data_IF_751148647492
#
_entry.id   IF_751148647492
#
_cell.length_a   1.000
_cell.length_b   1.000
_cell.length_c   1.000
_cell.angle_alpha   90.00
_cell.angle_beta   90.00
_cell.angle_gamma   90.00
#
_symmetry.space_group_name_H-M   'P 1'
#
loop_
_entity.id
_entity.type
_entity.pdbx_description
1 polymer ?
#
# COMPACT_ATOMS: atom_id res chain seq x y z
N UNK A 1 31.53 -54.75 -17.33
CA UNK A 1 32.99 -55.48 -16.67
C UNK A 1 32.88 -54.72 -15.46
N UNK A 2 33.21 -55.27 -14.39
CA UNK A 2 33.90 -55.49 -12.91
C UNK A 2 33.81 -54.51 -12.60
N UNK A 3 33.43 -54.60 -11.13
CA UNK A 3 33.42 -55.15 -9.72
C UNK A 3 33.91 -54.32 -8.88
N UNK A 4 32.93 -54.34 -7.76
CA UNK A 4 33.64 -54.89 -6.55
C UNK A 4 34.95 -54.26 -5.36
N UNK A 5 34.26 -53.74 -4.22
CA UNK A 5 34.28 -53.94 -3.04
C UNK A 5 34.52 -53.24 -1.93
N UNK A 6 33.83 -52.98 -1.06
CA UNK A 6 33.74 -53.64 0.12
C UNK A 6 35.03 -53.14 1.20
N UNK A 7 35.16 -52.74 2.70
CA UNK A 7 34.51 -53.31 3.71
C UNK A 7 34.64 -52.47 4.58
N UNK A 8 33.83 -52.19 6.14
CA UNK A 8 33.70 -52.65 7.07
C UNK A 8 34.73 -52.03 8.23
N UNK A 9 34.64 -52.01 9.58
CA UNK A 9 34.69 -52.26 10.92
C UNK A 9 34.92 -50.75 11.25
N UNK A 10 33.88 -50.81 12.37
CA UNK A 10 33.43 -51.57 13.87
C UNK A 10 34.72 -51.33 15.23
N UNK A 11 34.50 -50.21 16.02
CA UNK A 11 34.64 -50.72 17.39
C UNK A 11 33.71 -49.83 18.08
N UNK A 12 33.02 -50.68 19.39
CA UNK A 12 32.35 -50.08 20.25
C UNK A 12 33.45 -50.20 21.56
N UNK A 13 33.16 -49.22 22.44
CA UNK A 13 33.22 -49.74 24.25
C UNK A 13 33.13 -48.50 24.89
N UNK A 14 31.80 -48.40 25.72
CA UNK A 14 31.76 -49.03 27.48
C UNK A 14 32.15 -47.92 28.07
N UNK A 15 30.68 -47.41 28.97
CA UNK A 15 30.48 -47.35 30.30
C UNK A 15 31.76 -46.42 31.60
N UNK A 16 31.21 -46.00 32.24
CA UNK A 16 30.40 -46.43 33.65
C UNK A 16 30.03 -44.65 34.32
N UNK A 17 29.13 -45.35 34.87
CA UNK A 17 28.23 -44.62 36.31
C UNK A 17 29.17 -43.81 37.04
N UNK A 18 28.29 -42.68 38.01
CA UNK A 18 28.50 -42.72 39.26
C UNK A 18 27.26 -42.01 39.47
N UNK A 19 26.54 -42.37 40.35
CA UNK A 19 25.12 -41.82 41.46
C UNK A 19 25.95 -41.10 42.66
N UNK A 20 25.93 -40.15 43.56
CA UNK A 20 25.84 -39.89 44.39
C UNK A 20 24.56 -38.87 44.81
N UNK A 21 23.27 -39.65 45.63
CA UNK A 21 22.63 -38.57 46.52
C UNK A 21 23.07 -38.87 47.94
N UNK A 22 22.75 -37.38 48.40
CA UNK A 22 22.61 -37.37 49.50
C UNK A 22 21.49 -36.35 50.11
N UNK A 23 21.01 -36.63 51.07
CA UNK A 23 19.79 -35.87 51.43
C UNK A 23 19.80 -35.21 52.45
N UNK A 24 18.92 -34.59 53.02
CA UNK A 24 18.63 -34.22 54.27
C UNK A 24 18.88 -33.04 54.72
N UNK A 25 17.77 -31.57 55.10
CA UNK A 25 17.88 -30.59 56.09
C UNK A 25 17.22 -29.70 56.09
N UNK A 26 15.43 -30.01 56.49
CA UNK A 26 14.62 -29.59 56.79
C UNK A 26 14.56 -28.09 57.71
N UNK A 27 14.40 -26.74 57.63
CA UNK A 27 13.91 -26.25 58.11
C UNK A 27 12.46 -25.18 58.31
N UNK A 28 11.68 -24.60 57.91
CA UNK A 28 10.83 -24.00 57.71
C UNK A 28 10.97 -22.17 57.57
N UNK A 29 10.60 -21.34 56.63
CA UNK A 29 10.42 -20.18 57.16
C UNK A 29 9.48 -19.33 55.95
N UNK A 30 8.19 -19.37 56.18
CA UNK A 30 7.17 -18.52 54.93
C UNK A 30 8.10 -17.30 54.95
N UNK A 31 7.86 -17.53 53.03
CA UNK A 31 8.15 -15.97 53.22
C UNK A 31 7.14 -15.78 51.59
N UNK A 32 5.98 -15.25 51.88
CA UNK A 32 4.88 -15.05 50.77
C UNK A 32 5.85 -14.23 49.36
N UNK A 33 6.11 -15.28 48.26
CA UNK A 33 6.67 -15.34 47.05
C UNK A 33 5.51 -15.12 46.21
N UNK A 34 4.91 -13.74 46.09
CA UNK A 34 4.07 -13.11 44.57
C UNK A 34 4.79 -13.89 43.24
N UNK A 35 4.34 -14.49 42.41
CA UNK A 35 4.24 -15.63 41.79
C UNK A 35 4.77 -14.05 40.56
N UNK A 36 6.37 -13.79 40.69
CA UNK A 36 6.66 -12.81 39.29
C UNK A 36 6.28 -13.75 37.81
N UNK A 37 5.59 -12.85 37.53
CA UNK A 37 4.99 -13.32 36.12
C UNK A 37 6.36 -13.35 35.21
N UNK A 38 7.05 -14.51 35.15
CA UNK A 38 8.14 -14.43 34.15
C UNK A 38 7.38 -13.83 32.57
N UNK A 39 7.81 -12.82 32.05
CA UNK A 39 7.18 -11.86 31.20
C UNK A 39 8.02 -12.99 30.20
N UNK A 40 6.77 -13.76 29.30
CA UNK A 40 7.67 -14.86 28.28
C UNK A 40 8.10 -13.66 26.62
N UNK A 41 9.25 -13.95 26.31
CA UNK A 41 9.60 -13.19 25.35
C UNK A 41 8.33 -13.64 24.13
N UNK A 42 7.72 -12.19 24.37
CA UNK A 42 6.04 -12.56 22.86
C UNK A 42 7.00 -12.69 21.91
N UNK A 43 6.89 -14.13 21.36
CA UNK A 43 7.29 -13.87 19.97
C UNK A 43 6.40 -12.81 19.16
N UNK A 44 7.75 -12.42 18.34
CA UNK A 44 7.88 -11.57 17.49
C UNK A 44 6.24 -11.81 16.71
N UNK A 45 5.56 -10.42 15.95
CA UNK A 45 4.47 -10.64 15.58
C UNK A 45 4.35 -11.28 14.11
N UNK A 46 3.64 -12.02 13.76
CA UNK A 46 3.53 -12.58 12.38
C UNK A 46 2.53 -12.01 11.63
N UNK A 47 2.80 -10.73 10.75
CA UNK A 47 2.28 -10.38 9.69
C UNK A 47 2.03 -10.94 8.40
N UNK A 48 1.01 -11.05 8.04
CA UNK A 48 0.24 -11.85 6.53
C UNK A 48 0.40 -10.44 5.84
N UNK A 49 0.33 -10.22 4.51
CA UNK A 49 0.53 -9.14 3.32
C UNK A 49 0.48 -9.97 2.43
N UNK A 50 -1.29 -9.82 1.54
CA UNK A 50 -1.72 -9.99 0.29
C UNK A 50 -1.58 -9.12 -0.78
N UNK A 51 -0.77 -8.64 -1.18
CA UNK A 51 -0.75 -7.93 -1.88
C UNK A 51 -1.91 -7.63 -3.44
N UNK A 52 -2.49 -6.75 -4.01
CA UNK A 52 -2.93 -6.55 -5.37
C UNK A 52 -1.79 -6.78 -6.18
N UNK A 53 -2.39 -6.59 -7.91
CA UNK A 53 -1.50 -7.33 -9.11
C UNK A 53 -0.57 -5.78 -8.73
N UNK A 54 0.54 -6.49 -9.68
CA UNK A 54 1.62 -5.34 -9.42
C UNK A 54 2.64 -6.06 -8.15
N UNK A 55 2.48 -6.21 -7.11
CA UNK A 55 3.03 -6.73 -5.91
C UNK A 55 4.01 -5.58 -5.23
N UNK A 56 4.66 -5.88 -4.35
CA UNK A 56 6.04 -5.53 -4.58
C UNK A 56 6.70 -4.60 -5.42
N UNK A 57 7.30 -3.43 -5.38
CA UNK A 57 8.12 -2.93 -6.45
C UNK A 57 7.65 -2.46 -7.68
N UNK A 58 6.01 -2.20 -7.36
CA UNK A 58 5.22 -1.27 -8.51
C UNK A 58 5.62 0.09 -8.05
N UNK A 59 6.20 0.79 -7.33
CA UNK A 59 7.00 2.05 -6.87
C UNK A 59 5.60 2.96 -6.67
N UNK A 60 4.42 2.62 -6.67
CA UNK A 60 3.36 2.90 -5.85
C UNK A 60 2.49 2.46 -4.53
N UNK A 61 1.89 1.79 -4.63
CA UNK A 61 0.64 1.26 -3.94
C UNK A 61 1.23 0.17 -3.31
N UNK A 62 1.10 -0.84 -3.87
CA UNK A 62 1.86 -2.25 -2.75
C UNK A 62 3.11 -1.53 -2.05
N UNK A 63 3.82 -1.09 -2.71
CA UNK A 63 5.50 -0.80 -2.06
C UNK A 63 5.03 0.51 -1.31
N UNK A 64 3.70 1.11 -1.12
CA UNK A 64 3.42 1.71 0.52
C UNK A 64 2.79 0.87 1.58
N UNK A 65 1.91 -0.03 0.93
CA UNK A 65 1.36 -1.07 2.05
C UNK A 65 2.94 -1.65 2.57
N UNK A 66 3.80 -2.30 1.73
CA UNK A 66 4.86 -2.75 2.16
C UNK A 66 6.15 -1.79 3.21
N UNK A 67 6.01 -0.66 2.76
CA UNK A 67 7.09 0.10 3.52
C UNK A 67 6.08 0.03 5.45
N UNK A 68 4.93 -0.06 5.38
CA UNK A 68 4.27 0.00 6.69
C UNK A 68 4.19 -1.25 7.39
N UNK A 69 4.07 -2.28 6.83
CA UNK A 69 4.07 -3.26 7.03
C UNK A 69 6.13 -3.56 7.57
N UNK A 70 6.81 -3.30 6.97
CA UNK A 70 8.43 -3.50 7.30
C UNK A 70 9.10 -2.80 8.52
N UNK A 71 8.03 -1.46 8.66
CA UNK A 71 7.77 -0.71 9.42
C UNK A 71 8.15 -1.56 11.03
N UNK A 72 6.35 -1.98 10.53
CA UNK A 72 5.81 -2.50 11.97
C UNK A 72 6.90 -3.64 12.39
N UNK A 73 7.17 -4.71 11.46
CA UNK A 73 7.84 -5.43 11.60
C UNK A 73 9.41 -5.74 12.14
N UNK A 74 10.24 -4.48 11.73
CA UNK A 74 11.25 -3.79 12.61
C UNK A 74 11.00 -3.46 13.76
N UNK A 75 10.10 -2.56 13.84
CA UNK A 75 9.42 -2.48 15.38
C UNK A 75 8.96 -3.26 16.65
N UNK A 76 8.55 -4.24 16.12
CA UNK A 76 8.22 -5.07 17.03
C UNK A 76 8.76 -6.41 16.90
N UNK A 77 9.77 -6.60 15.92
CA UNK A 77 10.45 -7.63 16.24
C UNK A 77 9.68 -8.97 15.68
N UNK A 78 8.55 -8.51 13.98
CA UNK A 78 8.12 -9.81 13.41
C UNK A 78 8.29 -10.16 12.54
N UNK A 79 7.87 -11.09 11.73
CA UNK A 79 8.11 -11.54 10.66
C UNK A 79 7.12 -11.48 9.63
N UNK A 80 7.38 -10.92 8.10
CA UNK A 80 6.14 -10.57 7.44
C UNK A 80 6.44 -11.98 6.00
N UNK A 81 4.67 -12.59 6.12
CA UNK A 81 4.83 -13.14 4.73
C UNK A 81 4.21 -12.37 3.59
N UNK A 82 4.71 -12.19 2.57
CA UNK A 82 3.94 -11.86 1.51
C UNK A 82 3.41 -12.72 0.16
N UNK A 83 2.28 -12.39 -0.20
CA UNK A 83 1.66 -13.19 -1.34
C UNK A 83 1.12 -12.35 -2.24
N UNK A 84 1.29 -12.18 -3.19
CA UNK A 84 0.96 -11.13 -4.56
C UNK A 84 -0.02 -11.72 -5.41
N UNK A 85 -1.14 -11.08 -6.01
CA UNK A 85 -2.18 -11.06 -6.81
C UNK A 85 -1.53 -11.34 -8.50
N UNK A 86 -2.29 -12.43 -9.38
CA UNK A 86 -1.92 -12.27 -10.73
C UNK A 86 -3.12 -11.82 -11.56
N UNK A 87 -2.92 -10.80 -12.59
CA UNK A 87 -3.97 -10.30 -13.10
C UNK A 87 -4.93 -10.95 -13.75
N UNK A 88 -5.04 -12.66 -14.01
CA UNK A 88 -5.59 -13.51 -13.72
C UNK A 88 -6.51 -14.59 -12.67
N UNK A 89 -6.37 -14.05 -11.42
CA UNK A 89 -6.95 -14.17 -10.14
C UNK A 89 -8.28 -14.14 -10.17
N UNK A 90 -9.27 -15.30 -10.03
CA UNK A 90 -10.57 -15.01 -9.41
C UNK A 90 -10.13 -14.48 -8.09
N UNK A 91 -12.03 -14.49 -7.64
CA UNK A 91 -11.99 -14.64 -6.53
C UNK A 91 -11.59 -15.89 -5.57
N UNK A 92 -11.96 -16.80 -5.79
CA UNK A 92 -11.20 -18.16 -5.23
C UNK A 92 -9.90 -18.24 -5.12
N UNK A 93 -8.98 -17.58 -5.47
CA UNK A 93 -7.47 -17.42 -5.27
C UNK A 93 -7.71 -16.74 -4.52
N UNK A 94 -7.81 -15.14 -4.51
CA UNK A 94 -8.24 -14.20 -3.25
C UNK A 94 -8.49 -14.96 -2.16
N UNK A 95 -9.59 -16.13 -1.86
CA UNK A 95 -9.65 -16.46 -0.84
C UNK A 95 -9.20 -17.30 -0.04
N UNK A 96 -8.33 -18.49 -1.53
CA UNK A 96 -7.46 -19.35 -0.86
C UNK A 96 -6.14 -18.56 -0.37
N UNK A 97 -5.85 -17.60 -0.56
CA UNK A 97 -4.54 -16.83 -0.31
C UNK A 97 -4.54 -16.13 0.87
N UNK A 98 -6.01 -15.45 1.39
CA UNK A 98 -5.77 -15.14 3.11
C UNK A 98 -6.06 -16.73 3.58
N UNK A 99 -7.24 -16.98 3.47
CA UNK A 99 -6.97 -18.59 3.95
C UNK A 99 -5.75 -19.46 4.54
N UNK A 100 -4.76 -19.48 3.39
CA UNK A 100 -3.39 -20.12 3.83
C UNK A 100 -2.65 -19.14 4.89
N UNK A 101 -2.37 -17.73 4.51
CA UNK A 101 -1.94 -17.00 5.94
C UNK A 101 -2.50 -17.55 6.81
N UNK A 102 -4.01 -17.07 7.22
CA UNK A 102 -4.91 -17.05 8.60
C UNK A 102 -4.43 -19.07 8.91
N UNK A 103 -4.58 -19.40 7.98
CA UNK A 103 -4.01 -21.20 8.31
C UNK A 103 -2.80 -21.26 8.96
N UNK A 104 -1.67 -20.93 8.36
CA UNK A 104 -0.30 -20.53 8.90
C UNK A 104 -0.48 -19.78 10.23
N UNK A 105 -1.24 -18.98 10.80
CA UNK A 105 -0.99 -18.06 11.70
C UNK A 105 -0.63 -17.28 11.80
N UNK A 106 -0.91 -16.42 10.79
CA UNK A 106 -0.40 -15.17 10.78
C UNK A 106 -1.79 -14.20 11.03
N UNK A 107 -1.28 -13.41 11.94
CA UNK A 107 -1.93 -12.27 12.50
C UNK A 107 -1.37 -11.17 12.85
N UNK A 108 -1.69 -9.95 12.59
CA UNK A 108 -2.55 -9.51 11.39
C UNK A 108 -2.48 -9.89 10.19
N UNK A 109 -3.60 -9.97 9.31
CA UNK A 109 -3.34 -9.97 7.74
C UNK A 109 -3.86 -8.93 7.27
N UNK A 110 -3.15 -8.22 6.28
CA UNK A 110 -3.31 -7.29 5.36
C UNK A 110 -3.79 -7.74 3.77
N UNK A 111 -5.22 -7.51 3.81
CA UNK A 111 -5.26 -7.05 2.41
C UNK A 111 -5.24 -6.03 1.44
N UNK A 112 -4.36 -5.99 0.68
CA UNK A 112 -4.04 -4.61 -0.38
C UNK A 112 -4.60 -4.92 -1.62
N UNK A 113 -5.94 -3.80 -1.62
CA UNK A 113 -6.37 -3.35 -2.41
C UNK A 113 -8.43 -3.49 -2.28
N UNK A 114 -8.84 -2.87 -3.15
CA UNK A 114 -10.28 -3.50 -2.77
C UNK A 114 -10.54 -4.39 -3.81
N UNK A 115 -10.11 -5.21 -4.92
CA UNK A 115 -9.92 -6.41 -4.97
C UNK A 115 -10.50 -7.64 -4.45
N UNK A 116 -10.12 -7.48 -3.44
CA UNK A 116 -10.20 -8.55 -2.01
C UNK A 116 -11.29 -8.23 -0.89
N UNK A 117 -11.96 -7.24 -1.37
CA UNK A 117 -13.41 -7.00 -0.11
C UNK A 117 -14.40 -8.46 -0.20
N UNK A 118 -14.62 -9.00 -1.35
CA UNK A 118 -15.47 -10.30 -1.42
C UNK A 118 -14.70 -11.58 -0.49
N UNK A 119 -13.29 -11.39 -1.00
CA UNK A 119 -12.92 -12.47 0.02
C UNK A 119 -12.36 -12.27 1.66
N UNK A 120 -12.02 -11.00 1.64
CA UNK A 120 -12.25 -10.45 3.39
C UNK A 120 -13.32 -11.12 3.85
N UNK A 121 -14.40 -10.47 3.39
CA UNK A 121 -15.81 -10.72 3.77
C UNK A 121 -16.44 -12.21 4.04
N UNK A 122 -16.12 -13.06 3.50
CA UNK A 122 -15.79 -14.60 3.35
C UNK A 122 -14.76 -14.85 4.73
N UNK A 123 -13.36 -15.12 4.29
CA UNK A 123 -13.03 -15.46 5.34
C UNK A 123 -12.57 -14.43 6.67
N UNK A 124 -12.91 -13.52 6.77
CA UNK A 124 -12.82 -12.85 8.37
C UNK A 124 -13.79 -13.61 9.06
N UNK A 125 -14.94 -14.15 8.80
CA UNK A 125 -16.25 -15.06 9.26
C UNK A 125 -15.44 -16.32 9.74
N UNK A 126 -14.84 -16.82 8.63
CA UNK A 126 -13.94 -18.47 9.25
C UNK A 126 -13.27 -18.45 9.99
N UNK A 127 -12.05 -17.57 10.07
CA UNK A 127 -10.97 -16.87 10.94
C UNK A 127 -11.60 -15.94 12.08
N UNK A 128 -12.49 -15.61 13.45
CA UNK A 128 -13.39 -14.67 13.69
C UNK A 128 -11.98 -14.36 14.75
N UNK A 129 -10.63 -15.04 15.19
CA UNK A 129 -9.47 -15.03 15.78
C UNK A 129 -8.67 -14.10 15.29
N UNK A 130 -8.58 -14.43 14.09
CA UNK A 130 -7.43 -13.51 13.02
C UNK A 130 -8.58 -11.78 13.01
N UNK A 131 -7.13 -11.12 12.98
CA UNK A 131 -7.50 -9.31 12.41
C UNK A 131 -7.08 -9.40 11.05
N UNK A 132 -7.99 -8.76 10.28
CA UNK A 132 -8.04 -8.57 9.15
C UNK A 132 -8.13 -7.10 8.76
N UNK A 133 -7.11 -6.32 8.05
CA UNK A 133 -7.13 -4.86 7.36
C UNK A 133 -7.45 -5.18 6.33
N UNK A 134 -8.23 -4.10 5.36
CA UNK A 134 -8.44 -4.17 3.96
C UNK A 134 -8.19 -2.87 3.77
N UNK A 135 -7.47 -2.48 2.14
CA UNK A 135 -7.12 -1.50 1.95
C UNK A 135 -8.03 -0.71 0.70
N UNK A 136 -8.53 0.11 0.50
CA UNK A 136 -9.44 0.87 -0.37
C UNK A 136 -10.67 0.23 -0.18
N UNK A 137 -11.60 -0.30 0.25
CA UNK A 137 -12.74 -0.93 0.77
C UNK A 137 -13.18 -1.16 1.89
N UNK A 138 -14.37 -0.95 2.45
CA UNK A 138 -15.10 -1.28 3.73
C UNK A 138 -15.76 -2.78 3.80
N UNK A 139 -15.29 -3.31 4.54
CA UNK A 139 -16.10 -4.49 5.09
C UNK A 139 -16.64 -4.61 6.27
N UNK A 140 -17.95 -5.08 6.74
CA UNK A 140 -18.54 -5.10 7.58
C UNK A 140 -18.35 -6.15 8.78
N UNK A 141 -17.29 -6.42 9.13
CA UNK A 141 -16.73 -7.43 10.27
C UNK A 141 -16.06 -7.22 11.26
N UNK A 142 -16.62 -7.69 12.34
CA UNK A 142 -16.14 -7.63 13.69
C UNK A 142 -14.31 -7.14 13.75
N UNK A 143 -14.04 -7.96 12.75
CA UNK A 143 -12.17 -8.34 12.84
C UNK A 143 -11.60 -8.01 12.26
N UNK A 144 -12.10 -6.76 11.39
CA UNK A 144 -12.18 -6.77 10.21
C UNK A 144 -11.69 -4.80 10.36
N UNK A 145 -10.76 -4.28 9.96
CA UNK A 145 -10.04 -2.72 9.69
C UNK A 145 -10.11 -1.95 8.31
N UNK A 146 -11.27 -1.46 7.75
CA UNK A 146 -11.17 -1.05 6.63
C UNK A 146 -10.43 0.60 6.60
N UNK A 147 -9.69 0.29 5.94
CA UNK A 147 -8.51 0.91 5.80
C UNK A 147 -9.16 2.20 4.14
N UNK A 148 -9.46 3.42 4.81
CA UNK A 148 -9.87 3.79 3.67
C UNK A 148 -9.34 5.90 3.47
N UNK A 149 -9.23 6.21 2.18
CA UNK A 149 -9.04 7.39 1.47
C UNK A 149 -9.95 8.23 1.11
N UNK A 150 -9.24 10.12 1.07
CA UNK A 150 -10.03 10.76 0.63
C UNK A 150 -9.20 10.94 -0.26
N UNK A 151 -9.28 10.34 -1.61
CA UNK A 151 -8.45 10.29 -2.76
C UNK A 151 -8.92 11.28 -3.80
N UNK A 152 -10.21 12.08 -3.60
CA UNK A 152 -10.56 12.78 -4.23
C UNK A 152 -10.08 14.08 -3.73
N UNK A 153 -9.74 14.43 -2.62
CA UNK A 153 -9.46 15.81 -2.07
C UNK A 153 -8.16 15.61 -2.74
N UNK A 154 -7.27 14.70 -2.11
CA UNK A 154 -5.54 14.57 -2.82
C UNK A 154 -5.45 14.67 -4.22
N UNK A 155 -6.08 14.00 -5.02
CA UNK A 155 -6.05 14.63 -6.42
C UNK A 155 -6.60 16.08 -7.01
N UNK A 156 -7.50 16.54 -6.23
CA UNK A 156 -8.01 18.15 -6.07
C UNK A 156 -6.93 18.95 -6.58
N UNK A 157 -6.07 18.74 -5.05
CA UNK A 157 -4.71 19.27 -5.16
C UNK A 157 -3.77 19.22 -6.23
N UNK A 158 -3.83 17.67 -6.36
CA UNK A 158 -3.02 17.35 -8.39
C UNK A 158 -3.72 18.48 -9.39
N UNK A 159 -5.25 18.53 -9.10
CA UNK A 159 -5.24 19.46 -10.39
C UNK A 159 -5.19 20.81 -10.09
N UNK A 160 -5.34 21.27 -8.89
CA UNK A 160 -4.75 22.56 -8.86
C UNK A 160 -3.26 22.68 -9.07
N UNK A 161 -2.31 21.60 -8.64
CA UNK A 161 -1.28 21.90 -9.32
C UNK A 161 -0.74 21.81 -10.62
N UNK A 162 -1.65 21.11 -11.04
CA UNK A 162 -1.50 20.80 -12.75
C UNK A 162 -2.42 21.83 -13.91
N UNK A 163 -2.83 22.65 -13.22
CA UNK A 163 -3.38 23.91 -13.75
C UNK A 163 -2.66 24.95 -13.57
N UNK A 164 -1.71 25.45 -12.44
CA UNK A 164 -1.06 26.22 -12.30
C UNK A 164 0.67 26.10 -12.94
N UNK A 165 0.43 24.91 -13.30
CA UNK A 165 2.03 24.26 -14.22
C UNK A 165 1.62 24.32 -15.50
N UNK A 166 0.73 23.55 -16.03
CA UNK A 166 0.51 24.02 -17.32
C UNK A 166 1.37 24.72 -18.71
N UNK A 167 1.62 25.03 -19.55
CA UNK A 167 2.24 25.97 -20.46
C UNK A 167 1.07 25.87 -21.47
N UNK A 168 0.30 24.48 -22.02
CA UNK A 168 -0.52 24.60 -23.24
C UNK A 168 -1.89 24.69 -22.77
N UNK A 169 -2.22 25.02 -21.88
CA UNK A 169 -3.47 24.99 -21.04
C UNK A 169 -4.42 22.99 -21.45
N UNK A 170 -3.80 22.16 -21.25
CA UNK A 170 -4.32 21.12 -21.60
C UNK A 170 -3.02 20.03 -21.24
N UNK A 171 -4.33 19.28 -19.87
CA UNK A 171 -3.76 18.22 -19.08
C UNK A 171 -4.32 17.12 -19.43
N UNK A 172 -3.40 15.56 -18.56
CA UNK A 172 -3.78 14.38 -18.86
C UNK A 172 -4.20 13.54 -17.75
N UNK A 173 -5.51 12.67 -17.46
CA UNK A 173 -5.32 11.69 -16.40
C UNK A 173 -5.69 10.52 -17.12
N UNK A 174 -4.55 9.83 -16.54
CA UNK A 174 -4.79 8.32 -17.12
C UNK A 174 -5.57 7.25 -15.81
N UNK A 175 -6.08 6.63 -15.50
CA UNK A 175 -6.72 6.07 -14.16
C UNK A 175 -6.30 4.57 -14.92
N UNK A 176 -5.90 3.24 -14.20
CA UNK A 176 -5.77 2.19 -13.94
C UNK A 176 -6.41 1.35 -14.69
N UNK A 177 -7.80 1.17 -13.77
CA UNK A 177 -9.00 0.75 -14.16
C UNK A 177 -10.04 1.64 -14.28
N UNK A 178 -11.23 1.51 -15.03
CA UNK A 178 -12.21 1.73 -15.16
C UNK A 178 -13.64 1.34 -13.34
N UNK A 179 -13.28 2.05 -12.61
CA UNK A 179 -14.06 1.93 -11.84
C UNK A 179 -14.49 2.65 -10.72
N UNK A 180 -15.69 2.32 -9.67
CA UNK A 180 -15.69 3.74 -8.98
C UNK A 180 -14.47 4.29 -8.05
N UNK A 181 -13.55 3.92 -7.43
CA UNK A 181 -12.46 3.85 -6.47
C UNK A 181 -11.78 4.73 -7.53
N UNK A 182 -11.32 4.49 -8.78
CA UNK A 182 -10.14 5.28 -9.55
C UNK A 182 -10.75 6.65 -9.94
N UNK A 183 -12.84 6.83 -10.31
CA UNK A 183 -13.36 7.77 -10.58
C UNK A 183 -13.41 8.45 -9.49
N UNK A 184 -12.90 8.72 -7.90
CA UNK A 184 -12.98 9.31 -7.13
C UNK A 184 -11.23 10.33 -7.77
N UNK A 185 -10.45 9.39 -7.76
CA UNK A 185 -8.99 10.31 -8.21
C UNK A 185 -9.60 11.26 -9.14
N UNK A 186 -9.92 10.92 -10.78
CA UNK A 186 -10.17 11.77 -11.76
C UNK A 186 -11.04 12.58 -11.70
N UNK A 187 -12.51 12.85 -10.31
CA UNK A 187 -13.26 13.50 -10.48
C UNK A 187 -12.78 14.68 -9.75
N UNK A 188 -11.74 14.50 -8.79
CA UNK A 188 -10.76 15.35 -7.64
C UNK A 188 -9.64 16.05 -8.73
N UNK A 189 -9.32 15.47 -9.20
CA UNK A 189 -8.04 16.24 -10.50
C UNK A 189 -9.03 16.82 -11.13
N UNK A 190 -10.00 16.15 -12.29
CA UNK A 190 -10.96 17.66 -13.11
C UNK A 190 -11.39 18.73 -12.15
N UNK A 191 -12.10 18.51 -11.39
CA UNK A 191 -12.53 19.55 -10.20
C UNK A 191 -11.19 20.79 -9.92
N UNK A 192 -10.28 20.04 -9.37
CA UNK A 192 -9.01 20.86 -9.21
C UNK A 192 -8.27 21.56 -10.19
N UNK A 193 -8.71 21.25 -11.58
CA UNK A 193 -8.13 21.67 -12.70
C UNK A 193 -9.28 22.88 -13.50
N UNK A 194 -10.39 22.52 -12.77
CA UNK A 194 -11.26 23.53 -13.62
C UNK A 194 -12.02 24.89 -12.63
N UNK A 195 -11.79 24.60 -10.89
CA UNK A 195 -11.77 25.78 -10.30
C UNK A 195 -10.64 26.40 -10.32
N UNK A 196 -9.53 26.25 -10.73
CA UNK A 196 -8.32 26.62 -11.27
C UNK A 196 -8.32 27.83 -12.74
N UNK A 197 -8.67 27.11 -13.35
CA UNK A 197 -9.35 27.45 -14.68
C UNK A 197 -10.19 26.73 -15.49
N UNK A 198 -11.26 27.08 -15.58
CA UNK A 198 -12.20 26.17 -16.70
C UNK A 198 -11.76 26.58 -18.02
N UNK A 199 -10.95 26.82 -18.61
CA UNK A 199 -10.48 26.28 -20.10
C UNK A 199 -9.60 25.52 -20.53
N UNK A 200 -8.88 25.13 -19.30
CA UNK A 200 -8.07 24.06 -19.45
C UNK A 200 -8.51 22.65 -19.73
N UNK A 201 -8.07 22.39 -20.88
CA UNK A 201 -8.93 21.30 -21.96
C UNK A 201 -7.81 19.74 -20.47
N UNK A 202 -8.84 18.77 -20.22
CA UNK A 202 -8.18 17.36 -19.43
C UNK A 202 -8.73 16.28 -20.49
N UNK A 203 -7.73 15.30 -20.66
CA UNK A 203 -8.37 14.65 -21.29
C UNK A 203 -7.83 13.65 -20.59
N UNK A 204 -9.32 12.68 -19.96
CA UNK A 204 -9.14 11.27 -19.48
C UNK A 204 -9.10 10.01 -20.22
N UNK A 205 -8.15 8.62 -19.51
CA UNK A 205 -8.33 7.62 -20.18
C UNK A 205 -8.18 6.45 -19.48
N UNK A 206 -8.92 5.50 -19.54
CA UNK A 206 -8.57 4.46 -18.42
C UNK A 206 -7.90 3.09 -19.09
N UNK A 207 -6.76 2.35 -18.78
CA UNK A 207 -6.13 1.51 -18.92
C UNK A 207 -7.08 0.09 -19.35
N UNK A 208 -7.45 -0.20 -18.70
CA UNK A 208 -8.77 -0.80 -18.90
C UNK A 208 -9.90 -0.96 -18.01
N UNK A 209 -11.18 -2.11 -18.27
CA UNK A 209 -12.81 -1.40 -17.31
C UNK A 209 -12.78 -2.69 -16.38
N UNK A 210 -13.24 -2.66 -15.67
CA UNK A 210 -14.29 -3.74 -15.17
C UNK A 210 -13.58 -4.42 -14.18
N UNK A 211 -13.52 -5.97 -14.23
CA UNK A 211 -12.57 -6.61 -13.59
C UNK A 211 -11.24 -7.06 -14.00
N UNK A 212 -11.03 -6.53 -15.14
CA UNK A 212 -9.75 -6.61 -15.51
C UNK A 212 -8.81 -5.94 -14.97
N UNK A 213 -7.60 -6.20 -13.82
CA UNK A 213 -7.12 -5.56 -13.25
C UNK A 213 -5.71 -5.12 -13.65
N UNK A 214 -5.27 -5.45 -15.48
CA UNK A 214 -4.08 -5.32 -15.83
C UNK A 214 -3.60 -3.36 -15.64
N UNK A 215 -4.67 -3.14 -16.20
CA UNK A 215 -4.52 -1.56 -16.06
C UNK A 215 -3.60 -1.30 -14.73
N UNK A 216 -3.66 -1.68 -14.17
CA UNK A 216 -2.63 -1.51 -12.81
C UNK A 216 -1.03 -2.01 -12.77
N UNK A 217 -0.69 -2.95 -13.84
CA UNK A 217 -0.14 -3.75 -14.05
C UNK A 217 0.58 -4.14 -15.17
N UNK A 218 0.48 -2.38 -16.10
CA UNK A 218 0.98 -2.76 -17.73
C UNK A 218 2.07 -1.73 -17.86
N UNK A 219 2.85 -1.43 -17.63
CA UNK A 219 3.93 0.33 -18.07
C UNK A 219 3.95 0.40 -19.29
N UNK A 220 3.75 -0.33 -20.14
CA UNK A 220 3.31 -0.15 -21.86
C UNK A 220 2.13 0.23 -22.17
N UNK A 221 0.74 -0.04 -21.31
CA UNK A 221 0.05 0.69 -21.98
C UNK A 221 -0.22 2.13 -21.36
N UNK A 222 0.56 2.29 -19.48
CA UNK A 222 0.89 3.53 -19.65
C UNK A 222 1.63 4.39 -20.08
N UNK A 223 2.37 3.86 -20.77
CA UNK A 223 3.30 4.69 -21.38
C UNK A 223 2.84 5.27 -22.62
N UNK A 224 2.32 4.19 -23.68
CA UNK A 224 1.11 4.55 -24.79
C UNK A 224 0.40 5.60 -24.17
N UNK A 225 -0.70 5.58 -23.63
CA UNK A 225 -1.39 6.53 -23.11
C UNK A 225 -0.87 7.68 -22.72
N UNK A 226 -0.18 7.86 -22.27
CA UNK A 226 0.65 9.13 -21.87
C UNK A 226 1.18 9.47 -23.05
N UNK A 227 2.08 8.93 -24.18
CA UNK A 227 2.41 9.44 -24.97
C UNK A 227 1.26 9.79 -25.95
N UNK A 228 0.03 9.29 -25.91
CA UNK A 228 -0.74 9.99 -27.19
C UNK A 228 -1.74 11.03 -26.45
N UNK A 229 -1.45 11.12 -25.19
CA UNK A 229 -1.85 12.96 -24.57
C UNK A 229 -0.99 13.56 -25.18
N UNK A 230 0.25 13.73 -25.15
CA UNK A 230 1.68 14.48 -25.10
C UNK A 230 1.21 14.60 -26.74
N UNK A 231 0.74 13.94 -27.41
CA UNK A 231 0.76 14.33 -28.86
C UNK A 231 -0.39 14.88 -28.73
N UNK A 232 -1.18 14.73 -28.33
CA UNK A 232 -2.69 15.46 -28.58
C UNK A 232 -2.53 16.92 -28.22
N UNK A 233 -1.15 17.21 -27.75
CA UNK A 233 -1.00 18.51 -26.82
C UNK A 233 -0.85 18.91 -25.29
N UNK A 234 -1.08 17.86 -24.98
CA UNK A 234 -1.36 18.08 -23.15
C UNK A 234 0.44 17.95 -22.69
N UNK A 235 0.86 18.60 -21.55
CA UNK A 235 1.56 18.70 -20.95
C UNK A 235 1.77 18.58 -19.55
N UNK A 236 0.98 18.50 -18.72
CA UNK A 236 1.15 17.92 -17.27
C UNK A 236 -0.18 16.30 -17.53
N UNK A 237 0.63 15.21 -17.04
CA UNK A 237 0.08 13.88 -16.79
C UNK A 237 -0.33 13.41 -15.33
N UNK A 238 -1.42 12.93 -14.99
CA UNK A 238 -1.35 12.69 -13.64
C UNK A 238 -1.69 11.17 -13.99
N UNK A 239 -1.50 10.14 -13.18
CA UNK A 239 -1.52 8.88 -13.44
C UNK A 239 -1.81 8.19 -11.97
N UNK A 240 -3.09 7.62 -11.89
CA UNK A 240 -3.83 6.93 -10.44
C UNK A 240 -3.67 5.89 -11.48
N UNK A 241 -2.35 4.69 -11.63
CA UNK A 241 -2.70 3.29 -12.59
C UNK A 241 -1.29 2.83 -12.05
N UNK A 242 -1.12 2.50 -10.46
CA UNK A 242 -0.07 1.54 -10.32
C UNK A 242 1.41 1.82 -10.61
N UNK A 243 1.90 0.30 -11.11
CA UNK A 243 3.27 0.32 -11.77
C UNK A 243 2.87 0.78 -13.20
N UNK A 244 1.58 0.59 -14.02
CA UNK A 244 1.32 1.56 -15.00
C UNK A 244 1.78 3.41 -15.39
N UNK A 245 1.79 3.54 -14.18
CA UNK A 245 1.72 5.17 -14.16
C UNK A 245 3.62 5.31 -14.21
N UNK A 246 4.52 4.03 -13.88
CA UNK A 246 6.07 4.32 -14.20
C UNK A 246 6.49 4.83 -15.47
N UNK A 247 5.37 3.83 -16.49
CA UNK A 247 4.97 3.48 -18.02
C UNK A 247 5.15 5.61 -18.57
N UNK A 248 3.91 5.99 -17.64
CA UNK A 248 3.62 6.82 -18.23
C UNK A 248 4.53 8.33 -17.75
N UNK A 249 5.08 8.08 -16.49
CA UNK A 249 5.94 8.76 -16.34
C UNK A 249 7.63 8.89 -17.00
N UNK A 250 7.80 7.78 -17.38
CA UNK A 250 8.91 7.43 -19.25
C UNK A 250 8.55 8.25 -19.98
N UNK A 251 7.15 8.33 -20.82
CA UNK A 251 6.82 8.36 -21.58
C UNK A 251 6.95 9.98 -21.75
N UNK A 252 6.30 10.96 -20.32
CA UNK A 252 6.62 12.29 -19.79
C UNK A 252 7.91 12.86 -19.65
N UNK A 253 9.11 11.93 -19.41
CA UNK A 253 10.77 12.18 -19.28
C UNK A 253 11.33 12.93 -20.48
N UNK A 254 10.66 12.22 -21.89
CA UNK A 254 10.82 12.17 -23.09
C UNK A 254 10.65 13.46 -23.73
N UNK A 255 9.49 14.12 -23.29
CA UNK A 255 8.85 15.39 -23.86
C UNK A 255 9.41 16.49 -23.03
N UNK A 256 10.38 17.53 -24.02
CA UNK A 256 10.81 18.49 -23.75
C UNK A 256 9.67 19.38 -22.80
N UNK A 257 9.81 20.26 -21.64
CA UNK A 257 9.00 21.10 -20.53
C UNK A 257 7.23 20.15 -19.90
N UNK A 258 7.29 19.16 -20.55
CA UNK A 258 5.65 17.98 -19.62
C UNK A 258 6.36 17.89 -18.37
N UNK A 259 5.20 17.48 -17.75
CA UNK A 259 5.27 17.38 -16.32
C UNK A 259 4.22 16.35 -15.82
N UNK A 260 5.28 14.61 -14.78
CA UNK A 260 4.09 13.69 -14.43
C UNK A 260 3.78 14.05 -13.18
N UNK A 261 3.00 13.92 -12.86
CA UNK A 261 2.23 13.59 -11.41
C UNK A 261 1.84 12.39 -10.96
N UNK A 262 2.83 12.14 -9.92
CA UNK A 262 3.02 10.84 -9.70
C UNK A 262 1.38 10.54 -8.42
N UNK A 263 1.27 8.87 -8.06
CA UNK A 263 0.27 8.13 -7.29
C UNK A 263 1.03 7.87 -6.10
N UNK A 264 0.58 7.37 -4.89
CA UNK A 264 0.42 6.53 -3.68
C UNK A 264 1.48 7.08 -3.34
N UNK A 265 2.60 6.99 -3.82
CA UNK A 265 4.10 7.49 -2.64
C UNK A 265 4.59 8.45 -3.73
N UNK A 266 5.77 8.84 -3.23
CA UNK A 266 6.46 9.88 -3.19
C UNK A 266 7.68 9.92 -4.32
N UNK A 267 7.04 9.41 -5.87
CA UNK A 267 8.09 8.72 -6.98
C UNK A 267 9.04 9.61 -6.75
N UNK A 268 9.12 10.46 -6.99
CA UNK A 268 10.73 11.44 -7.37
C UNK A 268 11.58 10.68 -6.37
N UNK A 269 11.46 10.98 -4.76
CA UNK A 269 12.40 9.54 -4.18
C UNK A 269 11.98 8.09 -4.81
N UNK A 270 11.30 7.66 -5.61
CA UNK A 270 11.72 6.29 -5.84
C UNK A 270 13.13 5.83 -6.54
N UNK A 271 13.78 4.79 -5.94
CA UNK A 271 15.37 4.63 -7.07
C UNK A 271 14.95 3.71 -7.96
N UNK A 272 13.81 3.46 -8.10
CA UNK A 272 13.41 2.69 -9.46
C UNK A 272 13.30 3.89 -10.70
N UNK A 273 12.84 5.05 -9.78
CA UNK A 273 12.67 6.31 -10.75
C UNK A 273 13.40 7.24 -11.18
N UNK A 274 14.37 7.11 -10.46
CA UNK A 274 15.67 8.45 -10.27
C UNK A 274 16.11 9.03 -11.61
N UNK A 275 15.96 8.05 -12.80
CA UNK A 275 16.45 8.81 -14.25
C UNK A 275 15.53 9.97 -14.15
N UNK A 276 13.80 9.24 -14.08
CA UNK A 276 13.04 10.36 -14.39
C UNK A 276 12.78 11.29 -13.39
N UNK A 277 13.44 11.85 -12.26
CA UNK A 277 12.86 12.51 -11.17
C UNK A 277 12.98 13.75 -11.49
N UNK A 278 13.43 14.39 -12.60
CA UNK A 278 12.87 16.03 -13.09
C UNK A 278 12.09 15.91 -13.65
N UNK A 279 11.18 15.06 -14.29
CA UNK A 279 9.96 15.22 -15.09
C UNK A 279 8.79 15.07 -14.19
N UNK A 280 9.01 14.93 -13.18
CA UNK A 280 7.93 14.21 -11.94
C UNK A 280 7.94 15.79 -10.97
N UNK A 281 6.91 16.52 -11.47
CA UNK A 281 6.93 17.48 -10.70
C UNK A 281 6.10 17.51 -9.23
N UNK A 282 5.38 16.53 -9.11
CA UNK A 282 4.55 15.87 -7.81
C UNK A 282 4.01 14.85 -7.73
N UNK A 283 3.84 14.02 -6.32
CA UNK A 283 2.81 12.99 -6.66
C UNK A 283 1.98 13.46 -5.34
N UNK A 284 0.54 13.06 -6.09
CA UNK A 284 -0.35 12.32 -4.61
C UNK A 284 -0.15 11.36 -3.88
N UNK A 285 0.45 11.91 -3.03
CA UNK A 285 0.79 11.08 -2.20
C UNK A 285 -0.57 10.16 -1.19
N UNK A 286 -0.81 8.55 -1.31
CA UNK A 286 -1.72 8.03 -0.12
C UNK A 286 -1.05 7.42 0.51
N UNK A 287 -1.60 7.54 2.26
CA UNK A 287 -0.52 7.15 2.69
C UNK A 287 -0.91 5.84 3.68
N UNK A 288 -1.26 4.92 2.61
CA UNK A 288 -1.03 3.38 3.16
C UNK A 288 -0.14 3.01 3.87
N UNK A 289 1.27 3.37 3.60
CA UNK A 289 2.31 2.69 4.67
C UNK A 289 1.53 3.81 6.23
N UNK A 290 0.80 4.79 6.25
CA UNK A 290 0.67 4.92 7.69
C UNK A 290 -0.56 4.47 8.20
N UNK A 291 -1.62 3.71 7.31
CA UNK A 291 -3.19 3.21 7.58
C UNK A 291 -2.50 1.79 7.88
N UNK A 292 -2.05 0.60 6.72
CA UNK A 292 -1.08 -0.57 7.44
C UNK A 292 -0.52 -0.41 8.83
N UNK A 293 0.65 0.31 8.84
CA UNK A 293 1.25 0.32 10.14
C UNK A 293 0.48 0.43 11.33
N UNK A 294 -0.54 1.50 11.43
CA UNK A 294 -1.49 1.67 12.40
C UNK A 294 -2.22 0.70 12.56
N UNK A 295 -2.91 -0.21 11.96
CA UNK A 295 -3.75 -1.23 12.10
C UNK A 295 -2.77 -2.13 12.56
N UNK A 296 -1.77 -2.92 12.05
CA UNK A 296 -0.71 -3.63 12.41
C UNK A 296 -0.08 -3.63 14.67
N UNK A 297 0.38 -2.13 14.49
CA UNK A 297 0.32 -1.81 16.05
C UNK A 297 -0.95 -2.02 16.83
N UNK A 298 -2.03 -1.66 16.27
CA UNK A 298 -3.18 -2.13 16.61
C UNK A 298 -3.48 -3.43 17.64
N UNK A 299 -3.34 -4.68 16.36
CA UNK A 299 -3.31 -5.96 16.84
C UNK A 299 -2.06 -6.40 17.94
N UNK A 300 -0.75 -5.73 17.78
CA UNK A 300 0.50 -5.97 18.53
C UNK A 300 0.29 -5.46 19.97
N UNK A 301 -0.55 -4.10 20.28
CA UNK A 301 -0.66 -3.20 21.51
C UNK A 301 -2.11 -4.26 22.12
N UNK A 302 -2.54 -5.10 21.72
CA UNK A 302 -3.66 -5.90 22.20
C UNK A 302 -5.44 -5.18 21.81
N UNK A 303 -5.17 -3.85 21.43
CA UNK A 303 -6.48 -3.15 20.74
C UNK A 303 -6.76 -3.22 18.93
N UNK A 304 -6.94 -4.20 18.76
CA UNK A 304 -7.55 -4.14 17.31
C UNK A 304 -7.97 -3.22 16.44
N UNK A 305 -7.92 -2.24 15.61
CA UNK A 305 -8.78 -1.66 14.97
C UNK A 305 -9.82 -2.22 14.66
N UNK A 306 -11.05 -1.96 14.10
CA UNK A 306 -11.95 -2.32 13.80
C UNK A 306 -13.28 -1.52 12.90
N UNK A 307 -13.67 -1.74 11.89
CA UNK A 307 -14.45 -0.42 11.12
C UNK A 307 -14.41 -0.09 9.95
N UNK A 308 -14.76 1.40 10.29
CA UNK A 308 -14.38 2.15 8.85
C UNK A 308 -13.33 2.96 9.49
N UNK A 309 -11.94 3.18 9.06
CA UNK A 309 -10.76 3.93 9.89
C UNK A 309 -10.50 5.01 7.90
N UNK A 310 -10.63 6.03 7.92
CA UNK A 310 -10.86 7.16 7.00
C UNK A 310 -9.60 8.02 6.92
N UNK A 311 -8.61 7.90 6.41
CA UNK A 311 -7.42 8.81 6.57
C UNK A 311 -7.40 10.04 5.18
N UNK A 312 -8.07 10.81 5.87
CA UNK A 312 -8.51 12.17 5.35
C UNK A 312 -7.32 13.05 5.02
N UNK A 313 -7.79 14.13 4.14
CA UNK A 313 -6.72 15.09 3.60
C UNK A 313 -6.31 16.15 5.25
N UNK A 314 -7.54 16.02 5.82
CA UNK A 314 -7.17 17.12 7.30
C UNK A 314 -6.25 15.89 8.08
N UNK A 315 -6.36 14.80 8.25
CA UNK A 315 -5.33 13.88 8.98
C UNK A 315 -4.18 13.44 8.04
N UNK A 316 -3.74 14.01 7.16
CA UNK A 316 -2.55 13.72 6.46
C UNK A 316 -2.70 12.54 5.84
N UNK A 317 -4.04 11.61 5.69
CA UNK A 317 -4.16 10.61 4.86
C UNK A 317 -3.52 10.68 3.47
N UNK A 318 -3.57 11.77 2.94
CA UNK A 318 -3.49 11.97 1.50
C UNK A 318 -3.12 13.65 0.78
N UNK A 319 -2.01 13.63 0.42
CA UNK A 319 -1.25 14.97 0.22
C UNK A 319 -0.82 15.15 -0.63
N UNK A 320 0.19 16.45 -1.42
CA UNK A 320 1.20 16.30 -2.31
C UNK A 320 2.56 16.32 -1.75
N UNK A 321 3.29 15.35 -2.47
CA UNK A 321 5.05 15.68 -2.18
C UNK A 321 5.60 17.01 -2.85
N UNK A 322 6.32 17.41 -2.06
CA UNK A 322 7.10 18.79 -2.16
C UNK A 322 8.92 18.52 -2.57
N UNK A 323 8.68 17.15 -3.11
CA UNK A 323 10.43 16.98 -3.36
C UNK A 323 10.47 17.27 -4.80
N UNK A 324 11.74 17.83 -4.96
CA UNK A 324 11.98 18.25 -6.43
C UNK A 324 12.16 19.56 -6.16
N UNK A 325 11.09 19.87 -5.48
CA UNK A 325 10.58 21.57 -5.30
C UNK A 325 9.76 22.28 -6.08
N UNK A 326 9.58 21.68 -7.19
CA UNK A 326 9.11 21.88 -8.54
C UNK A 326 7.84 22.60 -8.16
N UNK A 327 7.11 22.19 -7.18
CA UNK A 327 5.89 23.20 -6.77
C UNK A 327 5.79 24.29 -5.62
N UNK A 328 7.13 24.70 -5.21
CA UNK A 328 7.00 25.60 -4.28
C UNK A 328 6.50 26.47 -4.47
N UNK A 329 6.83 27.12 -5.47
CA UNK A 329 6.21 28.68 -6.38
C UNK A 329 4.78 28.60 -6.28
N UNK A 330 4.46 27.59 -6.07
CA UNK A 330 2.49 27.48 -6.42
C UNK A 330 2.30 27.23 -4.96
N UNK A 331 2.71 26.57 -3.42
CA UNK A 331 2.76 26.26 -2.18
C UNK A 331 1.56 26.97 -1.89
N UNK A 332 2.01 28.35 -1.62
CA UNK A 332 0.37 29.23 -1.11
C UNK A 332 -0.79 29.41 -1.54
N UNK A 333 -1.33 28.77 -2.64
CA UNK A 333 -1.80 28.33 -3.22
C UNK A 333 -2.96 27.07 -3.29
N UNK A 334 -2.12 25.82 -2.84
CA UNK A 334 -2.13 24.44 -3.05
C UNK A 334 -2.87 24.76 -1.37
N UNK A 335 -1.69 25.81 -0.79
CA UNK A 335 -2.11 25.40 0.94
C UNK A 335 -3.93 25.91 1.32
N UNK A 336 -4.09 27.04 0.41
CA UNK A 336 -5.35 27.90 0.84
C UNK A 336 -6.52 27.01 0.03
N UNK A 337 -5.91 25.73 -0.82
CA UNK A 337 -7.03 24.99 -1.38
C UNK A 337 -7.32 23.74 -0.05
N UNK A 338 -6.24 23.81 -0.14
CA UNK A 338 -6.06 22.28 1.00
C UNK A 338 -6.98 22.76 2.29
N UNK A 339 -6.97 24.34 2.84
CA UNK A 339 -7.88 25.09 3.87
C UNK A 339 -9.40 24.73 3.44
N UNK A 340 -9.26 25.33 2.41
CA UNK A 340 -10.55 25.76 1.93
C UNK A 340 -11.27 24.17 1.69
N UNK A 341 -10.86 22.99 1.40
CA UNK A 341 -11.27 21.69 1.84
C UNK A 341 -11.59 21.10 2.74
N UNK A 342 -10.43 21.41 3.69
CA UNK A 342 -10.75 20.86 5.63
C UNK A 342 -11.65 21.61 6.01
N UNK A 343 -12.01 22.79 5.90
CA UNK A 343 -12.92 23.50 6.07
C UNK A 343 -14.37 23.33 5.79
N UNK A 344 -14.43 22.57 4.69
CA UNK A 344 -15.73 22.03 3.89
C UNK A 344 -16.09 23.37 2.86
N UNK A 345 -15.47 24.40 2.63
CA UNK A 345 -16.03 25.37 1.64
C UNK A 345 -15.42 24.73 0.18
N UNK A 346 -14.90 23.77 -0.27
CA UNK A 346 -14.91 23.34 -0.95
C UNK A 346 -15.19 21.42 -0.71
N UNK A 347 -16.33 21.17 -1.30
CA UNK A 347 -16.68 20.06 -1.23
C UNK A 347 -16.12 19.20 -2.46
N UNK A 348 -15.19 18.08 -2.34
CA UNK A 348 -14.68 17.62 -3.77
C UNK A 348 -15.58 16.57 -4.39
N UNK A 349 -15.79 16.50 -5.56
CA UNK A 349 -16.64 15.47 -6.23
C UNK A 349 -15.69 14.17 -6.36
N UNK A 350 -16.99 13.30 -5.94
CA UNK A 350 -16.08 11.60 -5.97
C UNK A 350 -16.83 10.56 -7.26
N UNK A 351 -17.32 11.43 -8.32
CA UNK A 351 -17.96 11.13 -9.25
C UNK A 351 -17.37 12.14 -10.59
N UNK A 352 -16.72 11.69 -11.53
CA UNK A 352 -16.76 13.05 -13.00
C UNK A 352 -17.80 13.41 -13.53
#
# INVERSE_FOLDING_TARGET
MRRVAKLSAACAATAALALTATACGSTSSDNNASPSSSGGAKGGIKIGLAYDVGGRGDRSFNDSAARGSDKAAKEFGGSIKELTAKTSDTEADREQRLSDLAQAGYNPIVAVGFSYAPAVTKIAKQFPKTNFGIVDSVVNASNVDSITFTEEQGSYLAGVAAALKTKKDHVGFIGGVDVPLIKKFEAGYVQGVHDTNPKIKVDTQYLSHGSDFSGFASPDKGKAAAQGMLDNGADVIYSAAGSSGNGAIEAVSGTKGAWAIGVDSDQYNIPGLAKYKNSILTSMVKNVDVGVYDFIKSVHDGKPLAGLNAYSLAKNGVSLATSGGFINDIQPKLDAAKQKIVSGQIKVKTTP
#
